data_IF_084979215794
#
_entry.id   IF_084979215794
#
_cell.length_a   1.000
_cell.length_b   1.000
_cell.length_c   1.000
_cell.angle_alpha   90.00
_cell.angle_beta   90.00
_cell.angle_gamma   90.00
#
_symmetry.space_group_name_H-M   'P 1'
#
loop_
_entity.id
_entity.type
_entity.pdbx_description
1 polymer ?
#
# COMPACT_ATOMS: atom_id res chain seq x y z
N UNK A 1 18.28 14.11 17.13
CA UNK A 1 18.75 13.64 15.95
C UNK A 1 19.46 14.21 15.18
N UNK A 2 20.76 13.85 14.79
CA UNK A 2 21.76 14.08 14.07
C UNK A 2 21.38 14.18 12.38
N UNK A 3 22.12 14.39 11.55
CA UNK A 3 22.02 14.35 10.14
C UNK A 3 22.63 13.07 9.67
N UNK A 4 23.09 12.82 10.44
CA UNK A 4 23.60 11.26 10.14
C UNK A 4 22.50 9.81 10.30
N UNK A 5 22.08 10.41 11.57
CA UNK A 5 20.96 9.21 12.16
C UNK A 5 19.29 9.74 11.13
N UNK A 6 19.28 11.06 10.64
CA UNK A 6 18.22 10.99 9.93
C UNK A 6 18.45 10.12 8.24
N UNK A 7 19.37 10.36 7.70
CA UNK A 7 19.90 10.03 6.73
C UNK A 7 19.77 8.37 6.86
N UNK A 8 20.02 8.02 7.45
CA UNK A 8 19.89 6.38 8.23
C UNK A 8 18.46 5.82 8.11
N UNK A 9 17.59 7.03 8.42
CA UNK A 9 16.14 6.63 8.78
C UNK A 9 15.56 6.73 7.42
N UNK A 10 15.78 8.05 6.58
CA UNK A 10 15.25 7.65 5.24
C UNK A 10 15.95 6.59 4.71
N UNK A 11 17.05 6.47 4.58
CA UNK A 11 17.73 4.85 3.65
C UNK A 11 16.87 3.74 4.08
N UNK A 12 16.30 3.39 5.51
CA UNK A 12 15.60 2.54 5.86
C UNK A 12 14.34 2.22 5.18
N UNK A 13 13.80 3.50 4.89
CA UNK A 13 12.39 3.97 4.52
C UNK A 13 12.34 4.05 3.50
N UNK A 14 11.08 3.55 2.69
CA UNK A 14 11.31 3.57 1.06
C UNK A 14 9.98 4.76 1.16
N UNK A 15 10.44 5.99 0.72
CA UNK A 15 9.49 7.15 0.95
C UNK A 15 8.95 7.16 -0.97
N UNK A 16 8.22 7.47 -1.51
CA UNK A 16 7.45 7.83 -2.38
C UNK A 16 7.48 9.37 -2.76
N UNK A 17 8.82 10.06 -2.84
CA UNK A 17 8.86 11.77 -2.70
C UNK A 17 8.73 12.01 -4.41
N UNK A 18 8.76 11.49 -5.29
CA UNK A 18 8.59 11.23 -6.83
C UNK A 18 7.28 10.72 -7.07
N UNK A 19 6.11 11.69 -7.83
CA UNK A 19 4.91 11.08 -8.27
C UNK A 19 5.25 9.67 -8.99
N UNK A 20 6.24 9.85 -9.98
CA UNK A 20 6.89 8.34 -11.02
C UNK A 20 7.35 7.30 -10.12
N UNK A 21 7.85 7.52 -8.89
CA UNK A 21 8.22 6.17 -8.36
C UNK A 21 6.91 5.66 -7.95
N UNK A 22 6.01 6.54 -7.04
CA UNK A 22 4.37 6.21 -6.48
C UNK A 22 3.43 5.23 -7.73
N UNK A 23 3.56 6.07 -8.54
CA UNK A 23 2.92 5.35 -9.89
C UNK A 23 3.65 4.23 -10.72
N UNK A 24 4.99 4.06 -10.26
CA UNK A 24 5.59 2.02 -10.97
C UNK A 24 5.30 1.17 -9.34
N UNK A 25 5.45 1.95 -8.72
CA UNK A 25 5.03 0.95 -7.52
C UNK A 25 3.86 0.48 -7.43
N UNK A 26 2.85 1.53 -7.44
CA UNK A 26 1.52 1.19 -7.62
C UNK A 26 0.61 0.08 -8.54
N UNK A 27 1.50 0.07 -10.14
CA UNK A 27 1.65 -0.64 -11.20
C UNK A 27 2.32 -1.67 -11.19
N UNK A 28 2.85 -1.50 -10.07
CA UNK A 28 3.67 -3.37 -10.16
C UNK A 28 3.05 -4.39 -9.53
N UNK A 29 3.46 -5.31 -11.48
CA UNK A 29 2.73 -6.61 -10.66
C UNK A 29 3.08 -7.56 -9.36
N UNK A 30 3.95 -7.19 -8.24
CA UNK A 30 4.23 -7.44 -7.21
C UNK A 30 3.58 -6.85 -5.87
N UNK A 31 2.45 -5.63 -6.44
CA UNK A 31 1.67 -5.02 -5.48
C UNK A 31 0.92 -6.21 -4.90
N UNK A 32 -0.12 -7.09 -5.30
CA UNK A 32 -0.77 -7.68 -4.90
C UNK A 32 0.01 -9.01 -4.07
N UNK A 33 0.75 -9.36 -4.31
CA UNK A 33 1.75 -10.38 -3.49
C UNK A 33 2.32 -9.74 -2.04
N UNK A 34 2.26 -8.35 -2.20
CA UNK A 34 2.99 -7.53 -0.89
C UNK A 34 1.86 -7.46 -0.08
N UNK A 35 0.65 -6.81 -0.63
CA UNK A 35 -0.45 -6.77 -0.08
C UNK A 35 -0.96 -7.88 0.67
N UNK A 36 -1.00 -8.91 -0.01
CA UNK A 36 -1.52 -10.64 0.15
C UNK A 36 -0.44 -10.53 1.88
N UNK A 37 0.93 -10.37 1.71
CA UNK A 37 1.82 -10.67 2.86
C UNK A 37 1.36 -9.47 3.66
N UNK A 38 1.15 -8.46 3.72
CA UNK A 38 0.49 -7.63 4.15
C UNK A 38 -0.50 -8.15 4.90
N UNK A 39 -1.78 -8.29 4.85
CA UNK A 39 -2.79 -8.40 5.12
C UNK A 39 -2.93 -9.99 6.16
N UNK A 40 -1.74 -10.66 5.72
CA UNK A 40 -1.54 -12.29 6.75
C UNK A 40 -0.96 -11.62 7.82
N UNK A 41 0.28 -10.66 7.73
CA UNK A 41 0.75 -10.57 8.73
C UNK A 41 -0.39 -9.49 9.98
N UNK A 42 -0.86 -8.86 8.98
CA UNK A 42 -1.67 -8.01 10.61
C UNK A 42 -2.86 -8.90 10.85
N UNK A 43 -3.31 -9.70 10.33
CA UNK A 43 -4.67 -10.94 10.88
C UNK A 43 -3.31 -11.71 12.04
N UNK A 44 -2.01 -11.80 11.31
CA UNK A 44 -1.52 -12.88 12.76
C UNK A 44 -1.24 -12.45 13.91
N UNK A 45 -0.53 -11.42 13.66
CA UNK A 45 -0.50 -9.83 14.80
C UNK A 45 -2.10 -9.40 15.55
N UNK A 46 -3.32 -9.28 15.18
CA UNK A 46 -4.30 -9.24 15.68
C UNK A 46 -4.64 -7.73 15.26
N UNK A 47 -3.97 -7.36 14.06
CA UNK A 47 -4.12 -5.77 14.21
C UNK A 47 -5.30 -5.42 13.04
N UNK A 48 -6.57 -6.55 12.63
CA UNK A 48 -7.33 -6.54 11.82
C UNK A 48 -8.39 -5.62 12.59
N UNK A 49 -8.19 -5.35 13.94
CA UNK A 49 -9.49 -5.53 14.73
C UNK A 49 -9.95 -6.31 15.72
N UNK A 50 -9.94 -6.25 16.61
CA UNK A 50 -10.22 -7.58 17.99
C UNK A 50 -11.65 -8.22 17.78
N UNK A 51 -10.77 -9.56 17.46
CA UNK A 51 -11.67 -11.07 16.63
C UNK A 51 -12.06 -10.91 15.31
N UNK A 52 -11.35 -10.42 14.53
CA UNK A 52 -11.12 -10.06 13.08
C UNK A 52 -10.90 -11.84 12.68
N UNK A 53 -11.96 -12.57 12.12
CA UNK A 53 -12.22 -14.16 11.96
C UNK A 53 -11.48 -14.70 10.34
N UNK A 54 -10.96 -13.47 9.91
CA UNK A 54 -9.86 -13.76 8.83
C UNK A 54 -8.86 -13.00 8.47
N UNK A 55 -7.89 -13.04 8.14
CA UNK A 55 -7.11 -11.95 6.85
C UNK A 55 -8.21 -11.06 6.06
N UNK A 56 -9.37 -11.72 5.23
CA UNK A 56 -10.10 -11.28 3.85
C UNK A 56 -11.56 -10.41 4.33
N UNK A 57 -11.01 -10.16 5.83
CA UNK A 57 -12.34 -9.20 6.64
C UNK A 57 -12.60 -8.12 6.24
N UNK A 58 -11.26 -7.52 5.75
CA UNK A 58 -11.14 -6.54 5.16
C UNK A 58 -10.73 -6.58 3.62
N UNK A 59 -11.45 -5.74 2.59
CA UNK A 59 -11.01 -5.28 0.76
C UNK A 59 -9.93 -4.66 0.83
N UNK A 60 -8.89 -4.76 -0.35
CA UNK A 60 -7.56 -4.03 -0.65
C UNK A 60 -7.97 -4.24 -2.24
N UNK A 61 -8.41 -2.84 -3.30
CA UNK A 61 -8.25 -2.96 -3.95
C UNK A 61 -7.49 -2.14 -5.04
N UNK A 62 -7.03 -3.20 -5.93
CA UNK A 62 -5.69 -3.18 -6.80
C UNK A 62 -6.32 -2.19 -7.70
N UNK A 63 -5.30 -1.77 -8.60
CA UNK A 63 -5.47 -0.97 -9.68
C UNK A 63 -6.14 -1.15 -10.49
N UNK A 64 -5.71 -2.48 -11.08
CA UNK A 64 -6.78 -2.98 -12.21
C UNK A 64 -8.36 -3.74 -11.71
N UNK A 65 -8.43 -2.95 -10.37
CA UNK A 65 -9.88 -3.26 -10.01
C UNK A 65 -10.05 -4.44 -9.05
N UNK A 66 -9.41 -5.49 -8.99
CA UNK A 66 -8.86 -6.75 -8.45
C UNK A 66 -9.40 -6.75 -6.91
N UNK A 67 -9.89 -7.35 -5.84
CA UNK A 67 -9.68 -7.02 -4.78
C UNK A 67 -9.26 -8.45 -4.02
N UNK A 68 -8.43 -7.90 -3.26
CA UNK A 68 -7.94 -8.92 -1.78
C UNK A 68 -8.99 -9.07 -0.65
N UNK A 69 -9.47 -10.59 -0.58
CA UNK A 69 -10.26 -10.12 1.04
C UNK A 69 -11.69 -9.87 0.53
N UNK A 70 -12.33 -9.04 1.29
CA UNK A 70 -14.06 -8.90 0.87
C UNK A 70 -14.10 -7.64 0.17
N UNK A 71 -14.71 -8.15 -0.80
CA UNK A 71 -15.45 -6.85 -1.82
C UNK A 71 -16.23 -6.04 -1.55
N UNK A 72 -17.29 -6.21 -0.31
CA UNK A 72 -18.49 -5.72 0.03
C UNK A 72 -17.93 -4.85 1.06
N UNK A 73 -16.70 -5.07 1.74
CA UNK A 73 -15.80 -4.22 2.61
C UNK A 73 -14.56 -3.26 2.26
N UNK A 74 -14.28 -3.28 1.16
CA UNK A 74 -13.54 -2.43 0.74
C UNK A 74 -12.82 -1.03 1.62
N UNK A 75 -12.05 -1.00 2.14
CA UNK A 75 -10.95 -0.16 3.55
C UNK A 75 -9.72 0.32 2.82
N UNK A 76 -9.16 -0.40 2.04
CA UNK A 76 -8.02 0.22 1.05
C UNK A 76 -7.99 0.35 -0.27
N UNK A 77 -7.28 1.33 -0.88
CA UNK A 77 -7.40 1.49 -2.55
C UNK A 77 -6.43 1.93 -2.90
N UNK A 78 -5.41 1.33 -4.19
CA UNK A 78 -4.10 1.28 -4.80
C UNK A 78 -5.26 2.29 -6.31
N UNK A 79 -4.53 3.37 -6.23
CA UNK A 79 -4.88 3.74 -7.39
C UNK A 79 -3.55 4.68 -7.82
N UNK A 80 -3.74 4.86 -9.31
CA UNK A 80 -2.38 5.59 -10.25
C UNK A 80 -2.60 7.01 -10.04
N UNK A 81 -4.44 6.85 -10.10
CA UNK A 81 -4.85 8.36 -10.62
C UNK A 81 -3.91 9.82 -10.00
N UNK A 82 -4.00 9.67 -9.42
CA UNK A 82 -3.87 11.33 -8.37
C UNK A 82 -1.94 11.36 -8.78
N UNK A 83 -1.45 10.23 -8.60
CA UNK A 83 0.36 10.43 -8.61
C UNK A 83 0.68 10.32 -10.09
N UNK A 84 -0.34 9.93 -10.81
CA UNK A 84 -0.01 9.87 -12.30
C UNK A 84 -0.17 11.14 -13.12
N UNK A 85 -1.41 11.71 -12.23
CA UNK A 85 -1.62 13.43 -12.66
C UNK A 85 -0.28 14.42 -12.02
N UNK A 86 0.16 14.07 -11.01
CA UNK A 86 1.11 14.86 -10.72
C UNK A 86 2.28 14.47 -11.12
N UNK A 87 2.95 13.22 -11.41
CA UNK A 87 3.93 13.03 -12.78
C UNK A 87 3.75 13.64 -13.89
N UNK A 88 2.50 13.64 -14.63
CA UNK A 88 1.86 13.91 -16.29
C UNK A 88 2.25 15.85 -15.99
N UNK A 89 2.32 16.74 -14.66
CA UNK A 89 2.19 18.20 -14.19
C UNK A 89 0.55 18.88 -14.31
N UNK A 90 -0.29 17.45 -14.35
CA UNK A 90 -1.55 18.29 -14.37
C UNK A 90 -2.25 18.41 -13.36
N UNK A 91 -1.66 18.48 -12.07
CA UNK A 91 -2.46 18.64 -10.69
C UNK A 91 -1.21 19.64 -9.83
#
# INVERSE_FOLDING_TARGET
TDLAGFEAQLAATKLFDKPADAVAFTASPGLPKTMDLVRNFLFEKGLLGNGAPSADVIGIEMPDGKVLGDTANVKLRFTETYMKAAADGSL
#
